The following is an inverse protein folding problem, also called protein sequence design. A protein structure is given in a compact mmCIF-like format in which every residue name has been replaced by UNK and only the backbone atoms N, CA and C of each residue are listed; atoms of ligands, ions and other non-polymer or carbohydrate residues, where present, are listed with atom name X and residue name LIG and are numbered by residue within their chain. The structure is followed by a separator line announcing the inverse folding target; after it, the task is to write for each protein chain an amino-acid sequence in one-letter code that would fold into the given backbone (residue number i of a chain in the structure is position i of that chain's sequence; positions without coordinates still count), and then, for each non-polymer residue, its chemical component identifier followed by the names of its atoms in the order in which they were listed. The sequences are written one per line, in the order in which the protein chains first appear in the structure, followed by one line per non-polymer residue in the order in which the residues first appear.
data_IF_756764396407
#
_entry.id   IF_756764396407
#
_cell.length_a   1.000
_cell.length_b   1.000
_cell.length_c   1.000
_cell.angle_alpha   90.00
_cell.angle_beta   90.00
_cell.angle_gamma   90.00
#
_symmetry.space_group_name_H-M   'P 1'
#
loop_
_entity.id
_entity.type
_entity.pdbx_description
1 polymer ?
#
# COMPACT_ATOMS: atom_id res chain seq x y z
N UNK A 1 -8.03 -2.08 -8.36
CA UNK A 1 -6.97 -2.08 -7.80
C UNK A 1 -6.15 -1.92 -8.96
N UNK A 2 -5.75 -0.44 -9.36
CA UNK A 2 -4.60 -0.10 -10.22
C UNK A 2 -3.38 -0.35 -9.67
N UNK A 3 -2.52 -0.27 -10.57
CA UNK A 3 -1.02 -0.31 -10.91
C UNK A 3 -0.87 0.99 -9.86
N UNK A 4 -0.72 0.75 -8.77
CA UNK A 4 0.01 1.66 -7.73
C UNK A 4 1.39 1.39 -7.29
N UNK A 5 2.32 0.75 -8.57
CA UNK A 5 3.66 0.56 -8.48
C UNK A 5 4.39 1.77 -8.39
N UNK A 6 5.07 2.47 -7.76
CA UNK A 6 6.36 3.60 -8.22
C UNK A 6 5.80 5.15 -7.11
N UNK A 7 3.93 4.55 -6.94
CA UNK A 7 3.56 5.54 -6.06
C UNK A 7 4.18 5.74 -4.50
N UNK A 8 3.85 6.31 -3.82
CA UNK A 8 4.32 6.33 -2.15
C UNK A 8 3.20 5.13 -1.51
N UNK A 9 3.16 4.82 -0.63
CA UNK A 9 2.16 3.92 0.24
C UNK A 9 1.47 4.27 1.26
N UNK A 10 1.60 5.76 1.36
CA UNK A 10 0.73 6.60 2.15
C UNK A 10 -0.81 7.03 0.95
N UNK A 11 -0.33 7.25 -0.53
CA UNK A 11 -1.27 8.02 -1.59
C UNK A 11 -1.95 6.79 -1.63
N UNK A 12 -1.21 5.31 -2.14
CA UNK A 12 -1.92 4.08 -2.44
C UNK A 12 -2.65 3.66 -0.95
N UNK A 13 -2.50 4.07 0.01
CA UNK A 13 -3.57 3.96 1.28
C UNK A 13 -4.69 4.78 0.60
N UNK A 14 -4.86 6.08 1.08
CA UNK A 14 -5.55 7.25 0.83
C UNK A 14 -6.47 6.10 -0.49
N UNK A 15 -6.21 6.13 -1.56
CA UNK A 15 -7.17 5.71 -2.94
C UNK A 15 -7.82 4.76 -2.29
N UNK A 16 -6.90 3.33 -1.95
CA UNK A 16 -7.79 1.79 -1.50
C UNK A 16 -8.70 2.62 -0.65
N UNK A 17 -8.75 3.06 0.45
CA UNK A 17 -9.45 3.43 1.43
C UNK A 17 -10.51 4.12 0.93
N UNK A 18 -10.60 5.19 -0.22
CA UNK A 18 -11.41 5.92 -0.77
C UNK A 18 -12.63 4.65 -2.25
N UNK A 19 -11.79 3.86 -2.17
CA UNK A 19 -12.11 2.56 -3.23
C UNK A 19 -13.36 2.32 -1.91
N UNK A 20 -13.07 2.48 -1.09
CA UNK A 20 -13.69 1.28 -0.03
C UNK A 20 -13.11 -0.06 1.03
N UNK A 21 -11.65 -0.28 0.12
CA UNK A 21 -10.80 -1.20 0.86
C UNK A 21 -10.35 -1.06 2.45
N UNK A 22 -9.51 -2.07 2.60
CA UNK A 22 -8.58 -1.56 3.91
C UNK A 22 -7.07 -1.54 3.77
N UNK A 23 -6.56 -0.70 3.47
CA UNK A 23 -5.23 -0.73 3.36
C UNK A 23 -4.34 -1.30 4.41
N UNK A 24 -2.91 -2.22 4.23
CA UNK A 24 -2.35 -2.92 5.26
C UNK A 24 -1.26 -2.32 4.67
N UNK A 25 -0.31 -1.49 4.60
CA UNK A 25 0.77 -1.00 3.94
C UNK A 25 2.31 -1.64 5.30
N UNK A 26 3.06 -2.75 4.04
CA UNK A 26 4.12 -3.07 4.64
C UNK A 26 5.44 -2.67 3.75
N UNK A 27 6.33 -3.05 4.69
CA UNK A 27 8.05 -2.98 4.18
C UNK A 27 7.71 -4.66 3.47
N UNK A 28 8.85 -4.74 2.49
CA UNK A 28 9.03 -5.87 2.11
C UNK A 28 9.83 -6.90 3.01
N UNK A 29 10.22 -6.85 4.45
CA UNK A 29 9.98 -7.69 5.68
C UNK A 29 8.61 -8.32 5.80
N UNK A 30 7.69 -7.33 5.70
CA UNK A 30 6.12 -7.58 5.94
C UNK A 30 5.94 -7.59 7.28
N UNK A 31 6.46 -6.14 7.21
CA UNK A 31 6.30 -5.17 8.63
C UNK A 31 5.71 -3.98 8.59
N UNK A 32 4.11 -4.05 9.21
CA UNK A 32 3.41 -2.88 8.96
C UNK A 32 4.49 -1.36 9.08
N UNK A 33 4.13 -0.47 8.07
CA UNK A 33 5.01 0.70 8.07
C UNK A 33 3.53 1.95 9.17
N UNK A 34 4.11 2.67 9.45
CA UNK A 34 3.22 4.09 10.57
C UNK A 34 3.27 4.69 9.23
N UNK A 35 2.77 5.70 9.50
CA UNK A 35 2.04 7.11 8.53
C UNK A 35 3.04 8.07 7.94
N UNK A 36 3.92 7.74 8.71
CA UNK A 36 5.68 8.93 8.31
C UNK A 36 6.16 7.75 7.33
N UNK A 37 6.22 6.91 7.94
CA UNK A 37 7.15 5.39 6.95
C UNK A 37 6.16 5.34 6.08
N UNK A 38 5.12 5.46 5.81
CA UNK A 38 4.36 5.30 4.44
C UNK A 38 4.50 6.52 3.03
N UNK A 39 4.64 7.72 3.84
CA UNK A 39 5.11 8.93 3.14
C UNK A 39 6.87 8.37 2.22
N UNK A 40 7.52 7.88 3.56
CA UNK A 40 8.71 7.32 3.06
C UNK A 40 9.59 6.32 2.52
N UNK A 41 8.26 5.27 1.53
CA UNK A 41 8.40 4.62 0.65
C UNK A 41 7.96 4.29 -0.43
N UNK A 42 8.54 3.61 -1.39
CA UNK A 42 8.02 3.61 -2.56
C UNK A 42 7.11 2.10 -2.82
N UNK A 43 6.03 2.08 -3.35
CA UNK A 43 5.09 0.76 -3.36
C UNK A 43 5.27 0.40 -5.03
N UNK A 44 6.13 -1.37 -4.55
CA UNK A 44 6.54 -2.39 -5.18
C UNK A 44 5.77 -3.61 -5.24
N UNK A 45 4.67 -3.63 -4.93
CA UNK A 45 3.44 -4.79 -4.96
C UNK A 45 1.88 -4.63 -4.18
N UNK A 46 1.32 -4.63 -4.97
CA UNK A 46 -0.47 -4.66 -3.94
C UNK A 46 -0.73 -6.05 -4.38
N UNK A 47 -1.34 -6.50 -3.10
CA UNK A 47 -2.24 -7.81 -3.11
C UNK A 47 -2.93 -7.69 -2.26
N UNK A 48 -4.67 -8.38 -2.75
CA UNK A 48 -4.61 -9.21 -3.63
C UNK A 48 -4.99 -8.41 -5.40
N UNK A 49 -4.46 -8.66 -6.50
CA UNK A 49 -4.62 -7.77 -7.39
C UNK A 49 -5.66 -8.22 -8.21
N UNK A 50 -6.72 -7.26 -8.86
CA UNK A 50 -7.73 -7.01 -9.64
C UNK A 50 -8.89 -6.68 -8.79
N UNK A 51 -10.24 -7.30 -9.19
CA UNK A 51 -11.14 -7.55 -8.83
C UNK A 51 -11.35 -7.65 -7.28
N UNK A 52 -11.15 -6.71 -6.03
CA UNK A 52 -11.85 -7.08 -4.77
C UNK A 52 -12.90 -6.42 -4.17
N UNK A 53 -13.57 -7.34 -3.35
CA UNK A 53 -14.95 -7.23 -2.67
C UNK A 53 -14.27 -5.37 -1.95
N UNK A 54 -15.28 -4.30 -1.49
CA UNK A 54 -14.99 -3.42 -0.56
C UNK A 54 -15.19 -4.30 0.89
N UNK A 55 -14.24 -3.71 1.62
CA UNK A 55 -14.49 -4.02 2.86
C UNK A 55 -12.68 -4.92 2.94
N UNK A 56 -12.51 -5.62 2.17
CA UNK A 56 -11.34 -6.67 1.81
C UNK A 56 -10.19 -5.82 2.20
N UNK A 57 -8.71 -6.79 2.82
CA UNK A 57 -7.70 -5.91 2.79
C UNK A 57 -6.99 -6.29 1.79
N UNK A 58 -5.98 -5.20 1.78
CA UNK A 58 -5.31 -5.19 0.48
C UNK A 58 -4.27 -4.77 1.38
N UNK A 59 -2.79 -5.87 0.91
CA UNK A 59 -1.41 -5.60 1.37
C UNK A 59 -0.61 -4.64 0.08
N UNK A 60 -0.47 -3.58 0.55
CA UNK A 60 0.74 -2.82 -0.13
C UNK A 60 1.95 -3.28 0.70
N UNK A 61 2.94 -3.64 -0.59
CA UNK A 61 4.30 -4.15 0.08
C UNK A 61 5.07 -2.66 -0.84
N UNK A 62 5.87 -2.40 0.23
CA UNK A 62 6.60 -0.94 -0.03
C UNK A 62 8.09 -1.34 -0.32
N UNK A 63 9.02 -0.24 -0.35
CA UNK A 63 10.60 -0.72 -0.59
C UNK A 63 10.37 0.71 0.18
N UNK A 64 11.26 0.67 1.44
CA UNK A 64 11.70 1.70 2.04
C UNK A 64 13.00 2.30 1.24
N UNK A 65 13.07 3.67 0.84
CA UNK A 65 14.19 4.18 0.63
C UNK A 65 15.06 4.60 2.09
N UNK A 66 16.57 4.62 1.81
CA UNK A 66 17.44 5.36 2.91
C UNK A 66 17.50 6.14 2.43
N UNK A 67 17.45 7.61 3.13
CA UNK A 67 17.51 8.58 3.20
C UNK A 67 19.11 9.63 3.86
#
# INVERSE_FOLDING_TARGET
IEDYVGDSGAEAAEELTEEGLQPLVVDSDGVELDATEQEECLVIDVEPTGSVEPGSVVTVDCLRLPW
#
